data_IF_601466494750
#
_entry.id   IF_601466494750
#
_cell.length_a   1.000
_cell.length_b   1.000
_cell.length_c   1.000
_cell.angle_alpha   90.00
_cell.angle_beta   90.00
_cell.angle_gamma   90.00
#
_symmetry.space_group_name_H-M   'P 1'
#
loop_
_entity.id
_entity.type
_entity.pdbx_description
1 polymer ?
#
# COMPACT_ATOMS: atom_id res chain seq x y z
N UNK A 1 -56.89 61.54 22.07
CA UNK A 1 -56.69 60.19 21.22
C UNK A 1 -54.86 60.97 21.33
N UNK A 2 -53.70 60.11 21.98
CA UNK A 2 -52.32 60.25 22.35
C UNK A 2 -51.70 60.25 23.79
N UNK A 3 -52.09 58.81 23.69
CA UNK A 3 -50.67 58.33 24.87
C UNK A 3 -49.57 57.45 24.10
N UNK A 4 -48.49 57.31 25.35
CA UNK A 4 -47.80 56.23 25.91
C UNK A 4 -46.17 55.93 24.92
N UNK A 5 -45.66 56.89 25.44
CA UNK A 5 -44.17 56.74 24.82
C UNK A 5 -43.72 56.03 26.05
N UNK A 6 -43.57 54.92 25.99
CA UNK A 6 -42.52 54.34 27.53
C UNK A 6 -41.70 53.31 27.36
N UNK A 7 -39.91 53.32 27.57
CA UNK A 7 -39.36 52.60 27.71
C UNK A 7 -38.23 51.53 27.21
N UNK A 8 -37.32 51.36 27.54
CA UNK A 8 -36.00 50.67 27.25
C UNK A 8 -35.13 51.39 26.00
N UNK A 9 -33.85 50.84 26.64
CA UNK A 9 -32.74 50.02 27.24
C UNK A 9 -31.28 50.55 27.27
N UNK A 10 -30.83 50.62 27.68
CA UNK A 10 -29.05 50.55 28.45
C UNK A 10 -28.16 51.00 27.57
N UNK A 11 -27.89 52.01 27.83
CA UNK A 11 -25.99 52.38 26.93
C UNK A 11 -24.97 52.28 28.57
N UNK A 12 -24.58 50.97 28.49
CA UNK A 12 -23.67 50.82 29.30
C UNK A 12 -22.51 49.92 28.92
N UNK A 13 -21.03 50.55 28.49
CA UNK A 13 -20.09 49.19 28.14
C UNK A 13 -19.48 47.75 27.60
N UNK A 14 -19.38 47.86 26.36
CA UNK A 14 -18.40 46.98 26.34
C UNK A 14 -17.13 46.63 25.83
N UNK A 15 -16.46 46.84 26.79
CA UNK A 15 -14.98 46.52 26.98
C UNK A 15 -14.40 45.92 25.84
N UNK A 16 -13.33 46.20 24.90
CA UNK A 16 -12.60 45.57 23.61
C UNK A 16 -12.08 44.62 24.27
N UNK A 17 -12.91 43.38 24.14
CA UNK A 17 -11.75 42.18 24.49
C UNK A 17 -11.09 41.84 23.59
N UNK A 18 -9.31 41.94 23.75
CA UNK A 18 -8.77 41.20 22.39
C UNK A 18 -8.99 40.30 22.67
N UNK A 19 -9.85 39.16 22.24
CA UNK A 19 -9.93 37.61 21.34
C UNK A 19 -8.56 37.82 20.27
N UNK A 20 -7.20 37.54 21.09
CA UNK A 20 -6.06 36.89 20.48
C UNK A 20 -6.98 35.79 20.33
N UNK A 21 -7.78 35.13 19.05
CA UNK A 21 -8.12 33.74 18.57
C UNK A 21 -6.63 32.88 18.55
N UNK A 22 -6.89 32.13 19.32
CA UNK A 22 -5.97 31.03 18.13
C UNK A 22 -7.00 29.92 18.02
N UNK A 23 -7.13 29.95 16.24
CA UNK A 23 -7.25 29.39 15.60
C UNK A 23 -7.35 27.91 15.67
N UNK A 24 -7.96 27.17 16.38
CA UNK A 24 -8.51 25.70 16.83
C UNK A 24 -8.55 24.91 14.99
N UNK A 25 -8.00 24.32 14.37
CA UNK A 25 -8.39 23.29 13.80
C UNK A 25 -9.82 22.55 13.74
N UNK A 26 -10.63 22.60 12.50
CA UNK A 26 -12.03 21.80 12.55
C UNK A 26 -11.18 19.95 12.59
N UNK A 27 -11.88 19.58 13.55
CA UNK A 27 -10.98 18.33 13.99
C UNK A 27 -11.27 17.12 12.52
N UNK A 28 -10.14 17.26 12.23
CA UNK A 28 -9.62 16.18 11.24
C UNK A 28 -9.08 15.03 11.86
N UNK A 29 -9.61 14.18 12.40
CA UNK A 29 -9.27 12.60 12.76
C UNK A 29 -9.48 11.66 11.53
N UNK A 30 -7.91 11.72 11.02
CA UNK A 30 -7.47 10.85 9.94
C UNK A 30 -5.91 10.98 10.03
N UNK A 31 -5.77 9.10 9.87
CA UNK A 31 -4.02 8.97 10.75
C UNK A 31 -3.25 9.31 9.76
N UNK A 32 -2.77 10.75 10.42
CA UNK A 32 -1.50 11.66 9.71
C UNK A 32 -0.43 11.29 9.52
N UNK A 33 0.46 11.61 8.52
CA UNK A 33 1.94 11.34 9.41
C UNK A 33 2.56 12.05 10.77
N UNK A 34 3.05 11.51 11.54
CA UNK A 34 3.26 11.99 12.72
C UNK A 34 4.75 12.56 12.77
N UNK A 35 4.90 13.77 13.53
CA UNK A 35 6.14 13.66 13.50
C UNK A 35 6.74 14.59 14.97
N UNK A 36 8.18 14.50 14.95
CA UNK A 36 8.71 15.21 16.24
C UNK A 36 9.15 16.55 15.95
N UNK A 37 9.26 17.40 16.45
CA UNK A 37 10.22 18.49 16.76
C UNK A 37 11.30 18.30 17.19
N UNK A 38 12.35 18.41 16.35
CA UNK A 38 13.92 18.28 16.47
C UNK A 38 14.53 19.31 16.93
N UNK A 39 13.80 20.68 16.44
CA UNK A 39 15.00 21.84 17.18
C UNK A 39 14.15 22.56 18.54
N UNK A 40 15.37 23.01 19.32
CA UNK A 40 14.90 23.49 20.81
C UNK A 40 13.57 24.70 20.96
N UNK A 41 13.76 25.68 19.60
CA UNK A 41 12.16 26.29 19.36
C UNK A 41 12.08 26.35 18.45
N UNK A 42 10.84 25.77 17.85
CA UNK A 42 10.12 25.60 16.21
C UNK A 42 8.82 26.99 16.16
N UNK A 43 9.01 27.86 15.68
CA UNK A 43 8.06 28.54 15.11
C UNK A 43 7.39 28.04 13.84
N UNK A 44 5.68 28.09 14.20
CA UNK A 44 4.20 27.72 13.72
C UNK A 44 4.01 28.64 13.35
N UNK A 45 3.87 29.17 12.27
CA UNK A 45 3.29 30.33 11.31
C UNK A 45 1.92 30.02 10.20
N UNK A 46 1.23 31.47 10.07
CA UNK A 46 0.09 31.17 9.83
C UNK A 46 0.23 30.64 8.08
N UNK A 47 0.97 30.86 7.70
CA UNK A 47 1.04 30.54 5.76
C UNK A 47 2.54 29.62 5.83
N UNK A 48 2.61 29.07 4.61
CA UNK A 48 4.26 28.30 4.44
C UNK A 48 4.73 28.88 3.54
N UNK A 49 5.58 30.09 4.82
CA UNK A 49 6.62 31.32 3.99
C UNK A 49 7.38 31.77 5.32
N UNK A 50 8.96 32.18 5.49
CA UNK A 50 9.29 33.20 6.43
C UNK A 50 8.86 34.06 6.80
N UNK A 51 8.63 34.77 6.13
CA UNK A 51 7.71 36.57 6.63
C UNK A 51 6.75 36.06 7.56
N UNK A 52 5.97 34.92 7.28
CA UNK A 52 4.40 34.72 7.58
C UNK A 52 4.43 34.94 9.20
N UNK A 53 2.88 35.54 9.28
CA UNK A 53 3.32 35.76 10.83
C UNK A 53 3.17 34.55 11.50
N UNK A 54 3.95 34.60 12.82
CA UNK A 54 4.32 33.51 13.67
C UNK A 54 2.89 33.18 14.75
N UNK A 55 1.98 32.22 14.35
CA UNK A 55 0.84 32.10 15.90
C UNK A 55 1.31 31.42 17.12
N UNK A 56 2.03 30.64 16.53
CA UNK A 56 2.52 29.45 18.18
C UNK A 56 3.74 29.43 17.90
N UNK A 57 4.07 28.49 19.24
CA UNK A 57 6.24 27.93 19.16
C UNK A 57 5.87 26.60 19.65
N UNK A 58 6.48 25.53 19.49
CA UNK A 58 6.47 23.89 19.47
C UNK A 58 8.13 23.96 20.24
N UNK A 59 8.70 23.24 21.36
CA UNK A 59 9.66 22.84 21.69
C UNK A 59 10.19 21.69 20.96
N UNK A 60 11.37 21.32 21.18
CA UNK A 60 12.08 20.04 20.71
C UNK A 60 11.25 18.55 22.13
N UNK A 61 11.15 17.61 21.14
CA UNK A 61 10.23 16.73 21.21
C UNK A 61 8.83 16.57 21.39
N UNK A 62 8.03 17.38 21.38
CA UNK A 62 6.79 17.98 21.05
C UNK A 62 6.39 17.27 19.68
N UNK A 63 5.43 16.47 19.81
CA UNK A 63 4.63 15.24 18.80
C UNK A 63 3.67 16.60 18.04
N UNK A 64 3.71 16.03 16.95
CA UNK A 64 2.39 16.75 15.67
C UNK A 64 2.23 15.93 14.60
N UNK A 65 1.08 15.87 14.30
CA UNK A 65 0.29 15.61 13.25
C UNK A 65 0.46 16.18 11.62
N UNK A 66 1.05 15.65 10.90
CA UNK A 66 1.28 16.21 9.66
C UNK A 66 0.27 16.18 9.22
N UNK A 67 -0.91 16.66 7.78
CA UNK A 67 -1.64 16.91 7.43
C UNK A 67 -1.56 17.16 6.14
N UNK A 68 -0.80 18.48 5.88
CA UNK A 68 0.30 18.43 4.55
C UNK A 68 1.65 18.78 4.36
N UNK A 69 1.79 18.88 2.97
CA UNK A 69 3.29 19.45 2.63
C UNK A 69 2.96 19.88 1.27
N UNK A 70 3.61 21.65 1.57
CA UNK A 70 3.94 22.15 0.54
C UNK A 70 5.06 22.81 0.18
N UNK A 71 6.02 23.01 -0.41
CA UNK A 71 7.67 24.06 -0.57
C UNK A 71 7.79 23.88 0.34
N UNK A 72 8.40 22.19 1.01
CA UNK A 72 9.45 22.26 2.33
C UNK A 72 8.97 23.16 3.61
N UNK A 73 7.00 23.03 3.80
CA UNK A 73 6.71 23.52 4.59
C UNK A 73 5.56 22.20 5.44
N UNK A 74 5.46 21.78 6.35
CA UNK A 74 4.18 20.78 6.88
C UNK A 74 3.44 21.75 7.58
N UNK A 75 1.84 21.66 6.96
CA UNK A 75 1.14 22.01 7.52
C UNK A 75 0.52 20.52 8.95
N UNK A 76 0.84 21.49 10.38
CA UNK A 76 0.35 20.47 11.18
C UNK A 76 -0.45 20.36 12.32
N UNK A 77 -0.80 19.84 13.16
CA UNK A 77 -1.84 19.87 14.37
C UNK A 77 -0.57 18.83 15.57
N UNK A 78 -0.53 20.16 16.42
CA UNK A 78 -0.51 19.93 17.79
C UNK A 78 -1.53 18.98 18.62
N UNK A 79 -0.91 18.34 19.41
CA UNK A 79 -1.44 17.31 20.62
C UNK A 79 -2.48 17.97 21.14
N UNK A 80 -2.59 19.49 21.06
CA UNK A 80 -3.13 20.67 21.81
C UNK A 80 -4.93 21.32 21.07
N UNK A 81 -4.27 20.50 19.79
CA UNK A 81 -5.43 20.87 18.89
C UNK A 81 -5.40 22.16 17.39
N UNK A 82 -3.95 22.66 18.29
CA UNK A 82 -3.79 23.92 17.77
C UNK A 82 -3.05 23.73 16.19
N UNK A 83 -2.95 24.31 15.38
CA UNK A 83 -2.58 24.03 13.92
C UNK A 83 -1.96 25.54 13.41
N UNK A 84 -1.30 24.64 12.04
CA UNK A 84 -0.70 25.93 11.38
C UNK A 84 0.89 25.61 10.72
N UNK A 85 1.86 26.19 10.14
CA UNK A 85 2.55 25.93 9.05
C UNK A 85 3.79 25.83 9.94
N UNK A 86 4.55 25.21 9.84
CA UNK A 86 6.17 24.68 10.29
C UNK A 86 7.37 24.23 9.21
N UNK A 87 8.39 24.77 9.34
CA UNK A 87 9.78 24.06 8.27
C UNK A 87 9.51 22.89 8.01
N UNK A 88 9.90 21.78 7.31
CA UNK A 88 10.03 20.31 7.36
C UNK A 88 11.42 20.25 7.74
N UNK A 89 12.56 21.44 7.30
CA UNK A 89 13.62 21.21 8.13
C UNK A 89 13.50 21.05 9.75
N UNK A 90 12.60 21.58 10.43
CA UNK A 90 12.72 22.01 11.85
C UNK A 90 11.79 20.51 12.36
N UNK A 91 11.14 19.29 11.81
CA UNK A 91 10.32 18.26 11.72
C UNK A 91 11.16 17.01 11.70
N UNK A 92 11.25 16.18 12.68
CA UNK A 92 11.62 14.14 12.17
C UNK A 92 10.69 14.00 11.72
N UNK A 93 10.25 13.63 10.86
CA UNK A 93 9.08 12.47 10.61
C UNK A 93 9.05 11.11 11.52
N UNK A 94 8.06 10.53 12.16
CA UNK A 94 7.90 9.62 13.00
C UNK A 94 7.22 8.52 12.08
N UNK A 95 8.28 7.39 11.65
CA UNK A 95 7.96 6.42 10.90
C UNK A 95 7.72 5.27 11.46
N UNK A 96 6.54 5.06 11.11
CA UNK A 96 5.73 3.74 12.39
C UNK A 96 7.03 2.77 11.98
N UNK A 97 7.40 1.92 13.35
CA UNK A 97 8.04 0.77 13.35
C UNK A 97 7.12 -0.24 12.37
N UNK A 98 8.23 -0.52 10.78
CA UNK A 98 7.58 -1.83 10.20
C UNK A 98 7.27 -3.11 10.89
N UNK A 99 6.21 -4.06 10.31
CA UNK A 99 6.06 -4.92 11.49
C UNK A 99 5.82 -6.05 9.96
N UNK A 100 6.35 -6.85 10.12
CA UNK A 100 6.82 -8.18 9.54
C UNK A 100 5.45 -8.91 8.96
N UNK A 101 5.12 -9.15 8.21
CA UNK A 101 3.59 -9.50 8.04
C UNK A 101 3.45 -11.10 8.24
N UNK A 102 2.28 -11.49 8.40
CA UNK A 102 2.39 -12.87 8.92
C UNK A 102 2.19 -13.58 7.35
N UNK A 103 3.13 -15.08 6.96
CA UNK A 103 3.06 -15.46 5.25
C UNK A 103 2.86 -16.71 5.68
N UNK A 104 1.93 -17.20 5.13
CA UNK A 104 1.38 -18.63 5.49
C UNK A 104 1.79 -19.25 3.77
N UNK A 105 2.57 -20.09 3.88
CA UNK A 105 3.59 -20.75 2.73
C UNK A 105 2.95 -22.26 2.37
N UNK A 106 2.19 -22.38 1.07
CA UNK A 106 1.51 -23.38 0.56
C UNK A 106 2.49 -23.60 -0.66
N UNK A 107 3.03 -25.33 -0.48
CA UNK A 107 3.92 -25.76 -1.72
C UNK A 107 3.70 -27.04 -1.55
N UNK A 108 3.66 -28.20 -2.57
CA UNK A 108 4.04 -29.14 -2.49
C UNK A 108 4.76 -30.17 -2.97
N UNK A 109 5.48 -31.02 -2.42
CA UNK A 109 6.56 -31.96 -2.40
C UNK A 109 8.09 -31.66 -2.91
N UNK A 110 8.11 -29.92 -1.81
CA UNK A 110 9.57 -29.71 -2.12
C UNK A 110 10.92 -30.80 -1.36
N UNK A 111 11.73 -31.12 -2.47
CA UNK A 111 13.14 -31.55 -1.22
C UNK A 111 13.67 -30.19 -0.47
N UNK A 112 14.72 -31.13 0.32
CA UNK A 112 15.17 -30.55 1.15
C UNK A 112 16.25 -29.26 0.86
N UNK A 113 16.75 -29.27 0.07
CA UNK A 113 17.41 -28.28 -0.47
C UNK A 113 16.87 -27.25 -1.59
N UNK A 114 15.25 -27.35 -1.95
CA UNK A 114 14.25 -26.25 -2.03
C UNK A 114 13.72 -25.76 -1.15
N UNK A 115 13.57 -26.61 -0.07
CA UNK A 115 12.86 -25.29 0.89
C UNK A 115 13.54 -25.15 1.92
N UNK A 116 14.71 -25.41 1.75
CA UNK A 116 16.48 -24.35 2.37
C UNK A 116 16.17 -23.07 1.68
N UNK A 117 15.97 -23.22 0.15
CA UNK A 117 16.25 -22.06 -0.96
C UNK A 117 14.70 -21.23 -0.52
N UNK A 118 13.75 -21.54 -0.73
CA UNK A 118 12.22 -21.22 0.09
C UNK A 118 12.14 -20.20 1.35
N UNK A 119 12.33 -21.22 2.16
CA UNK A 119 12.99 -20.28 3.37
C UNK A 119 13.92 -19.20 3.33
N UNK A 120 14.64 -19.15 3.01
CA UNK A 120 15.72 -17.52 2.57
C UNK A 120 15.13 -16.55 1.96
N UNK A 121 14.14 -17.16 0.75
CA UNK A 121 13.35 -16.32 0.01
C UNK A 121 12.14 -15.54 0.76
N UNK A 122 11.38 -16.25 2.03
CA UNK A 122 10.24 -16.07 2.38
C UNK A 122 10.84 -14.90 3.50
N UNK A 123 12.16 -15.07 4.11
CA UNK A 123 12.76 -14.17 5.13
C UNK A 123 12.55 -12.65 4.27
N UNK A 124 13.28 -12.85 3.10
CA UNK A 124 13.14 -11.68 1.95
C UNK A 124 12.13 -11.09 1.75
N UNK A 125 11.34 -11.70 1.79
CA UNK A 125 10.24 -11.27 1.11
C UNK A 125 8.76 -10.88 2.62
N UNK A 126 9.20 -11.52 3.64
CA UNK A 126 8.25 -10.63 5.16
C UNK A 126 9.16 -9.11 4.72
N UNK A 127 10.40 -9.11 5.17
CA UNK A 127 11.05 -7.88 4.93
C UNK A 127 10.81 -6.97 4.39
N UNK A 128 10.81 -7.33 3.00
CA UNK A 128 10.36 -6.45 1.60
C UNK A 128 8.72 -5.90 1.80
N UNK A 129 7.77 -6.93 2.15
CA UNK A 129 6.19 -6.95 2.53
C UNK A 129 6.56 -6.31 4.18
N UNK A 130 7.19 -5.53 5.05
CA UNK A 130 6.69 -4.82 6.07
C UNK A 130 6.26 -3.56 5.75
N UNK A 131 5.03 -3.48 6.95
CA UNK A 131 4.32 -2.26 7.04
C UNK A 131 3.98 -1.65 8.19
N UNK A 132 3.62 -0.33 8.91
CA UNK A 132 3.20 0.09 9.86
C UNK A 132 2.14 -0.61 10.36
N UNK A 133 1.25 -1.54 9.59
CA UNK A 133 0.03 -1.93 10.05
C UNK A 133 -0.11 -3.85 10.03
N UNK A 134 -0.26 -4.58 10.78
CA UNK A 134 0.22 -6.29 10.79
C UNK A 134 -0.77 -6.52 9.27
N UNK A 135 -0.03 -7.39 8.20
CA UNK A 135 -0.54 -7.99 7.24
C UNK A 135 -0.63 -9.36 7.37
N UNK A 136 -1.63 -10.14 6.58
CA UNK A 136 -1.74 -11.32 6.13
C UNK A 136 -1.39 -11.89 4.35
N UNK A 137 -0.45 -12.68 4.36
CA UNK A 137 -0.52 -12.96 3.04
C UNK A 137 -0.64 -14.57 3.12
N UNK A 138 -1.49 -15.28 1.75
CA UNK A 138 -0.94 -16.61 1.53
C UNK A 138 -0.07 -16.65 -0.09
N UNK A 139 1.05 -17.70 0.56
CA UNK A 139 1.93 -17.69 -0.60
C UNK A 139 2.16 -19.31 -1.35
N UNK A 140 1.22 -19.23 -2.88
CA UNK A 140 1.53 -20.27 -3.03
C UNK A 140 2.59 -20.68 -3.79
N UNK A 141 3.20 -21.84 -3.71
CA UNK A 141 4.45 -22.16 -5.15
C UNK A 141 4.40 -23.59 -5.20
N UNK A 142 4.27 -24.11 -6.48
CA UNK A 142 3.64 -24.72 -7.39
C UNK A 142 4.11 -25.37 -8.59
N UNK A 143 4.72 -26.71 -8.53
CA UNK A 143 4.71 -27.51 -10.21
C UNK A 143 3.91 -27.45 -11.12
N UNK A 144 3.92 -26.75 -12.22
CA UNK A 144 3.46 -27.12 -13.59
C UNK A 144 3.47 -28.23 -13.85
N UNK A 145 2.88 -29.33 -14.37
CA UNK A 145 3.19 -30.36 -15.23
C UNK A 145 2.15 -30.58 -16.54
N UNK A 146 2.53 -29.89 -17.50
CA UNK A 146 1.38 -30.12 -18.66
C UNK A 146 1.56 -31.62 -19.31
N UNK A 147 0.78 -32.67 -19.05
CA UNK A 147 0.79 -33.78 -19.52
C UNK A 147 0.20 -33.96 -20.80
N UNK A 148 0.59 -33.92 -21.88
CA UNK A 148 0.20 -34.61 -22.75
C UNK A 148 -0.17 -36.37 -23.06
N UNK A 149 -1.54 -36.21 -22.49
CA UNK A 149 -2.49 -37.30 -22.64
C UNK A 149 -3.46 -37.11 -23.48
N UNK A 150 -3.08 -36.35 -24.91
CA UNK A 150 -4.72 -36.88 -25.83
C UNK A 150 -4.61 -38.23 -26.68
N UNK A 151 -5.48 -38.70 -26.71
CA UNK A 151 -5.61 -39.99 -27.48
C UNK A 151 -5.79 -39.37 -29.19
N UNK A 152 -4.78 -38.53 -29.62
CA UNK A 152 -5.31 -38.11 -31.26
C UNK A 152 -4.37 -38.75 -31.87
N UNK A 153 -4.30 -39.05 -33.23
CA UNK A 153 -3.57 -40.05 -34.00
C UNK A 153 -2.40 -38.73 -33.89
N UNK A 154 -0.52 -39.48 -33.47
CA UNK A 154 -0.02 -38.95 -33.47
C UNK A 154 0.30 -38.31 -35.25
N UNK A 155 0.72 -37.07 -35.32
CA UNK A 155 0.84 -35.99 -36.57
C UNK A 155 2.80 -36.42 -36.54
N UNK A 156 2.68 -36.88 -38.06
CA UNK A 156 4.18 -37.12 -37.78
C UNK A 156 4.62 -36.04 -38.24
N UNK A 157 5.65 -35.21 -37.59
CA UNK A 157 5.73 -33.81 -37.85
C UNK A 157 6.35 -32.90 -36.73
N UNK A 158 5.43 -33.57 -35.76
CA UNK A 158 5.32 -32.54 -33.95
C UNK A 158 6.64 -33.04 -33.75
N UNK A 159 7.59 -32.04 -33.78
CA UNK A 159 8.72 -31.79 -32.96
C UNK A 159 7.97 -32.16 -31.41
N UNK A 160 8.66 -32.67 -30.44
CA UNK A 160 8.16 -33.56 -29.35
C UNK A 160 8.86 -32.24 -28.27
N UNK A 161 7.56 -31.37 -28.15
CA UNK A 161 7.74 -30.39 -27.64
C UNK A 161 8.08 -30.84 -25.88
N UNK A 162 9.65 -31.13 -25.53
CA UNK A 162 9.46 -31.89 -24.31
C UNK A 162 8.80 -31.23 -22.44
N UNK A 163 8.23 -31.85 -22.18
CA UNK A 163 7.69 -31.86 -20.85
C UNK A 163 8.33 -30.34 -20.69
N UNK A 164 7.28 -28.99 -20.21
CA UNK A 164 7.64 -27.77 -19.40
C UNK A 164 7.31 -28.33 -18.12
N UNK A 165 8.54 -27.71 -17.64
CA UNK A 165 8.39 -28.28 -16.11
C UNK A 165 8.37 -26.79 -15.62
N UNK A 166 6.63 -25.92 -15.56
CA UNK A 166 7.20 -24.84 -15.04
C UNK A 166 6.44 -24.81 -13.59
N UNK A 167 6.82 -23.66 -13.08
CA UNK A 167 6.73 -23.40 -11.79
C UNK A 167 5.56 -22.04 -11.54
N UNK A 168 4.48 -22.13 -11.14
CA UNK A 168 3.27 -21.10 -10.43
C UNK A 168 3.88 -20.55 -8.89
N UNK A 169 3.71 -19.11 -8.65
CA UNK A 169 4.05 -18.71 -7.77
C UNK A 169 2.88 -17.39 -7.34
N UNK A 170 1.80 -17.91 -6.38
CA UNK A 170 0.97 -16.96 -5.83
C UNK A 170 0.65 -16.47 -5.15
N UNK A 171 0.97 -14.98 -4.66
CA UNK A 171 0.98 -14.37 -3.82
C UNK A 171 -0.53 -13.86 -3.45
N UNK A 172 -1.56 -14.01 -2.45
CA UNK A 172 -2.70 -13.95 -2.22
C UNK A 172 -2.52 -12.57 -1.22
N UNK A 173 -2.85 -11.95 -0.95
CA UNK A 173 -4.05 -10.45 0.02
C UNK A 173 -5.39 -10.98 0.03
N UNK A 174 -5.95 -10.71 1.03
CA UNK A 174 -6.95 -10.09 1.68
C UNK A 174 -7.10 -8.30 1.19
N UNK A 175 -8.13 -8.15 0.84
CA UNK A 175 -8.52 -6.72 1.07
C UNK A 175 -10.03 -6.46 1.30
N UNK A 176 -10.28 -4.93 1.76
CA UNK A 176 -11.73 -5.15 2.26
C UNK A 176 -12.44 -3.94 1.07
N UNK A 177 -13.45 -4.14 0.54
CA UNK A 177 -13.88 -3.11 -0.30
C UNK A 177 -14.10 -1.93 0.29
N UNK A 178 -14.91 -2.43 1.60
CA UNK A 178 -15.43 -0.87 2.27
C UNK A 178 -14.46 -0.38 2.65
N UNK A 179 -13.73 -0.62 3.25
CA UNK A 179 -12.60 0.42 3.97
C UNK A 179 -11.79 1.04 2.23
N UNK A 180 -12.01 0.39 1.02
CA UNK A 180 -11.54 1.22 -0.12
C UNK A 180 -12.09 1.78 -0.68
N UNK A 181 -14.10 1.75 -0.75
CA UNK A 181 -14.57 2.65 -1.08
C UNK A 181 -14.76 3.95 0.20
N UNK A 182 -14.35 3.86 1.39
CA UNK A 182 -15.10 5.02 2.24
C UNK A 182 -13.47 5.82 2.03
N UNK A 183 -12.40 5.47 1.60
CA UNK A 183 -11.22 6.25 1.17
C UNK A 183 -11.25 6.47 -0.38
N UNK A 184 -11.73 6.00 -0.93
CA UNK A 184 -11.74 6.80 -2.55
C UNK A 184 -13.20 6.57 -3.08
N UNK A 185 -14.13 6.33 -2.45
CA UNK A 185 -15.65 6.45 -3.15
C UNK A 185 -16.06 7.62 -4.17
N UNK A 186 -15.46 9.41 -3.82
CA UNK A 186 -15.39 9.94 -4.99
C UNK A 186 -14.76 9.97 -6.04
N UNK A 187 -13.60 8.92 -5.98
CA UNK A 187 -12.91 9.62 -6.89
C UNK A 187 -12.87 8.12 -7.97
N UNK A 188 -13.39 7.30 -7.59
CA UNK A 188 -13.58 6.35 -8.38
C UNK A 188 -14.96 5.40 -8.26
N UNK A 189 -15.58 4.95 -9.58
CA UNK A 189 -16.36 4.04 -10.09
C UNK A 189 -16.53 3.16 -9.03
N UNK A 190 -18.06 2.38 -8.38
CA UNK A 190 -18.40 1.55 -7.61
C UNK A 190 -17.88 0.54 -8.70
N UNK A 191 -17.05 -0.62 -8.10
CA UNK A 191 -16.22 -1.57 -9.11
C UNK A 191 -14.91 -1.65 -9.66
N UNK A 192 -14.47 -0.38 -9.10
CA UNK A 192 -13.14 -0.18 -9.30
C UNK A 192 -11.98 -0.27 -8.77
N UNK A 193 -10.49 -1.08 -9.37
CA UNK A 193 -9.70 -1.54 -8.26
C UNK A 193 -8.29 -0.84 -8.73
N UNK A 194 -7.74 0.13 -7.51
CA UNK A 194 -6.94 1.38 -7.68
C UNK A 194 -5.62 0.06 -7.72
N UNK A 195 -5.08 -0.17 -8.85
CA UNK A 195 -3.67 -1.19 -8.67
C UNK A 195 -2.67 -0.68 -8.32
N UNK A 196 -2.79 1.05 -7.93
CA UNK A 196 -1.60 1.60 -8.06
C UNK A 196 -0.74 1.05 -6.44
N UNK A 197 -2.31 0.91 -5.33
CA UNK A 197 -2.06 0.56 -3.99
C UNK A 197 -1.26 -1.07 -4.26
N UNK A 198 -1.24 -1.66 -5.02
CA UNK A 198 -0.74 -2.99 -5.00
C UNK A 198 0.60 -3.14 -5.84
N UNK A 199 1.02 -1.95 -6.63
CA UNK A 199 2.56 -1.87 -6.97
C UNK A 199 3.42 -2.93 -6.37
N UNK A 200 3.86 -2.45 -5.18
CA UNK A 200 4.91 -2.83 -4.24
C UNK A 200 4.34 -4.49 -3.81
N UNK A 201 3.42 -5.09 -4.29
CA UNK A 201 3.20 -6.61 -3.79
C UNK A 201 3.81 -6.89 -5.17
N UNK A 202 2.69 -6.50 -6.39
CA UNK A 202 3.66 -7.13 -7.42
C UNK A 202 5.15 -6.67 -7.81
N UNK A 203 5.78 -5.86 -7.23
CA UNK A 203 7.36 -5.62 -7.06
C UNK A 203 7.88 -6.73 -6.56
N UNK A 204 7.71 -7.17 -5.23
CA UNK A 204 8.12 -8.17 -4.46
C UNK A 204 7.81 -9.34 -4.81
N UNK A 205 6.79 -9.64 -5.86
CA UNK A 205 6.32 -11.18 -6.55
C UNK A 205 7.50 -11.07 -7.63
N UNK A 206 7.49 -10.11 -8.53
CA UNK A 206 8.03 -10.01 -9.64
C UNK A 206 9.68 -10.26 -8.99
N UNK A 207 10.29 -9.59 -7.84
CA UNK A 207 11.61 -9.97 -7.60
C UNK A 207 12.13 -11.51 -7.32
N UNK A 208 10.61 -12.30 -6.24
CA UNK A 208 10.78 -13.09 -5.86
C UNK A 208 10.55 -14.39 -7.35
N UNK A 209 9.81 -13.97 -8.18
CA UNK A 209 10.14 -14.49 -9.44
C UNK A 209 11.40 -14.72 -10.18
N UNK A 210 12.23 -13.92 -10.31
CA UNK A 210 13.46 -13.33 -10.86
C UNK A 210 14.24 -14.05 -9.81
N UNK A 211 14.62 -13.89 -8.61
CA UNK A 211 15.21 -15.19 -7.60
C UNK A 211 14.95 -16.79 -7.65
N UNK A 212 13.84 -16.64 -8.00
CA UNK A 212 13.39 -17.82 -8.31
C UNK A 212 13.98 -18.86 -9.36
N UNK A 213 13.73 -17.95 -11.13
CA UNK A 213 14.80 -18.12 -12.10
C UNK A 213 15.86 -18.29 -12.13
N UNK A 214 16.81 -17.58 -11.15
CA UNK A 214 18.16 -17.72 -11.33
C UNK A 214 18.85 -18.58 -10.62
N UNK A 215 17.47 -19.25 -9.28
CA UNK A 215 18.17 -20.53 -8.87
C UNK A 215 18.02 -21.84 -9.38
N UNK A 216 16.76 -21.81 -10.34
CA UNK A 216 16.79 -22.41 -11.09
C UNK A 216 17.81 -22.94 -12.39
N UNK A 217 18.22 -21.83 -12.99
CA UNK A 217 18.80 -21.79 -13.67
C UNK A 217 20.64 -22.23 -13.47
N UNK A 218 20.55 -22.06 -11.86
CA UNK A 218 22.16 -22.46 -11.04
C UNK A 218 22.39 -23.80 -10.75
N UNK A 219 21.01 -24.28 -10.10
CA UNK A 219 21.00 -25.70 -10.27
C UNK A 219 19.76 -26.76 -10.68
N UNK A 220 19.61 -26.36 -11.57
CA UNK A 220 18.47 -27.22 -12.82
C UNK A 220 18.20 -27.94 -11.99
N UNK A 221 19.33 -29.13 -11.65
CA UNK A 221 19.22 -30.90 -11.91
C UNK A 221 18.07 -30.61 -10.34
N UNK A 222 18.50 -29.81 -9.03
CA UNK A 222 17.95 -29.47 -8.07
C UNK A 222 16.25 -29.29 -7.58
N UNK A 223 16.39 -29.00 -9.23
CA UNK A 223 14.49 -28.20 -9.64
C UNK A 223 14.38 -29.21 -10.67
N UNK A 224 14.97 -30.35 -10.82
CA UNK A 224 14.11 -31.19 -11.99
C UNK A 224 13.60 -30.72 -13.13
N UNK A 225 14.66 -29.59 -13.81
CA UNK A 225 14.52 -28.64 -15.03
C UNK A 225 15.73 -29.14 -15.91
N UNK A 226 15.36 -30.05 -17.06
CA UNK A 226 15.98 -30.54 -18.27
C UNK A 226 16.57 -29.38 -19.08
N UNK A 227 16.01 -28.73 -19.02
CA UNK A 227 16.22 -27.18 -20.16
C UNK A 227 16.13 -26.14 -19.90
N UNK A 228 17.35 -25.43 -18.95
CA UNK A 228 16.79 -24.08 -18.27
C UNK A 228 16.61 -23.06 -19.30
N UNK A 229 16.75 -23.21 -20.26
CA UNK A 229 16.18 -21.90 -21.65
C UNK A 229 14.94 -22.21 -21.46
N UNK A 230 14.00 -22.88 -21.04
CA UNK A 230 12.31 -23.33 -21.42
C UNK A 230 11.58 -23.00 -20.22
N UNK A 231 12.45 -22.52 -19.00
CA UNK A 231 12.03 -22.26 -17.47
C UNK A 231 11.05 -21.15 -17.31
N UNK A 232 9.42 -20.99 -17.35
CA UNK A 232 8.63 -20.65 -16.89
C UNK A 232 8.41 -20.76 -15.92
N UNK A 233 8.67 -19.76 -15.27
CA UNK A 233 8.19 -19.26 -13.36
C UNK A 233 7.10 -18.19 -13.95
N UNK A 234 5.54 -18.51 -13.54
CA UNK A 234 4.72 -17.71 -13.47
C UNK A 234 4.52 -17.13 -12.32
N UNK A 235 4.28 -15.53 -12.13
CA UNK A 235 3.81 -15.07 -11.13
C UNK A 235 2.12 -14.39 -10.80
N UNK A 236 1.39 -14.91 -9.75
CA UNK A 236 0.37 -14.35 -10.11
C UNK A 236 -0.37 -13.77 -8.60
N UNK A 237 -0.94 -12.03 -8.76
CA UNK A 237 -1.03 -11.69 -7.15
C UNK A 237 -2.23 -11.51 -7.23
N UNK A 238 -3.11 -12.81 -6.05
CA UNK A 238 -4.56 -12.37 -6.11
C UNK A 238 -4.79 -11.63 -4.80
N UNK A 239 -6.16 -10.83 -4.95
CA UNK A 239 -6.71 -10.03 -4.57
C UNK A 239 -7.98 -10.46 -3.97
N UNK A 240 -8.18 -10.83 -2.93
CA UNK A 240 -9.68 -11.51 -2.59
C UNK A 240 -10.70 -10.59 -1.31
N UNK A 241 -11.48 -10.11 -2.15
CA UNK A 241 -12.05 -9.47 -1.08
C UNK A 241 -13.13 -10.05 0.29
N UNK A 242 -13.87 -9.37 1.07
CA UNK A 242 -14.19 -9.73 2.01
C UNK A 242 -16.23 -10.47 1.25
N UNK A 243 -16.39 -10.21 0.26
CA UNK A 243 -17.75 -10.80 0.20
C UNK A 243 -16.82 -12.32 -0.98
N UNK A 244 -15.97 -12.47 -1.18
CA UNK A 244 -15.32 -13.52 -1.67
C UNK A 244 -15.00 -13.45 -3.77
N UNK A 245 -15.22 -12.25 -4.04
CA UNK A 245 -14.68 -12.09 -5.14
C UNK A 245 -13.05 -12.20 -5.07
N UNK A 246 -12.63 -12.57 -6.30
CA UNK A 246 -11.28 -12.66 -6.51
C UNK A 246 -10.64 -12.18 -7.50
N UNK A 247 -9.91 -11.27 -7.57
CA UNK A 247 -8.52 -10.39 -9.11
C UNK A 247 -7.27 -11.16 -9.09
N UNK A 248 -7.31 -12.15 -10.04
CA UNK A 248 -5.49 -12.19 -10.09
C UNK A 248 -5.10 -11.22 -11.23
N UNK A 249 -3.56 -11.46 -10.99
CA UNK A 249 -3.17 -10.15 -11.66
C UNK A 249 -1.74 -10.84 -12.13
N UNK A 250 -0.82 -10.18 -13.18
CA UNK A 250 0.09 -10.88 -13.65
C UNK A 250 1.00 -9.70 -13.93
N UNK A 251 2.17 -9.53 -14.12
CA UNK A 251 2.97 -8.77 -14.33
C UNK A 251 4.27 -8.52 -14.67
N UNK A 252 4.81 -7.32 -15.07
CA UNK A 252 6.47 -7.50 -15.54
C UNK A 252 7.38 -6.25 -14.80
N UNK A 253 8.44 -6.28 -15.10
CA UNK A 253 9.33 -5.39 -14.39
C UNK A 253 9.81 -4.51 -15.63
N UNK A 254 9.80 -3.18 -16.09
CA UNK A 254 10.59 -2.27 -16.97
C UNK A 254 10.99 -1.31 -16.09
N UNK A 255 12.43 -1.62 -16.72
CA UNK A 255 13.44 -0.58 -15.94
C UNK A 255 13.59 -0.19 -14.77
N UNK A 256 13.27 -1.69 -13.98
CA UNK A 256 12.79 -1.25 -12.23
C UNK A 256 11.61 -1.24 -11.82
N UNK A 257 10.50 -0.85 -12.61
CA UNK A 257 9.04 -0.69 -12.69
C UNK A 257 8.36 -1.83 -12.14
N UNK A 258 7.20 -2.13 -11.56
CA UNK A 258 6.28 -3.21 -12.05
C UNK A 258 5.19 -2.39 -12.54
N UNK A 259 4.96 -3.03 -13.62
CA UNK A 259 4.27 -3.29 -14.59
C UNK A 259 3.02 -4.40 -14.60
N UNK A 260 1.47 -3.84 -14.57
CA UNK A 260 0.27 -4.74 -14.80
C UNK A 260 -0.05 -4.99 -15.88
N UNK A 261 0.11 -6.45 -16.57
CA UNK A 261 -0.73 -7.12 -17.91
C UNK A 261 -2.01 -6.23 -18.12
N UNK A 262 -2.30 -6.48 -19.33
CA UNK A 262 -3.70 -5.82 -19.93
C UNK A 262 -4.80 -6.42 -19.36
N UNK A 263 -4.59 -7.24 -19.32
CA UNK A 263 -5.91 -8.81 -19.17
C UNK A 263 -5.36 -9.83 -18.21
N UNK A 264 -6.17 -9.84 -17.18
CA UNK A 264 -6.83 -10.77 -16.24
C UNK A 264 -7.87 -10.42 -15.60
N UNK A 265 -8.85 -10.98 -15.34
CA UNK A 265 -9.59 -11.50 -14.03
C UNK A 265 -9.94 -12.61 -14.04
N UNK A 266 -9.75 -13.37 -12.83
CA UNK A 266 -9.68 -14.83 -12.84
C UNK A 266 -11.06 -15.38 -11.95
N UNK A 267 -12.03 -14.96 -12.01
CA UNK A 267 -13.15 -15.34 -10.78
C UNK A 267 -14.34 -14.16 -9.95
N UNK A 268 -15.42 -13.46 -11.18
CA UNK A 268 -16.34 -12.86 -9.69
C UNK A 268 -17.28 -13.70 -9.57
N UNK A 269 -17.52 -14.16 -8.42
CA UNK A 269 -18.74 -14.50 -8.03
C UNK A 269 -20.13 -14.27 -7.99
N UNK A 270 -20.74 -13.49 -8.74
CA UNK A 270 -22.09 -12.86 -8.21
C UNK A 270 -21.79 -11.57 -9.26
N UNK A 271 -22.86 -10.80 -9.85
CA UNK A 271 -23.56 -9.84 -11.11
C UNK A 271 -22.81 -8.64 -10.08
N UNK A 272 -21.49 -8.20 -10.39
CA UNK A 272 -20.92 -7.00 -10.03
C UNK A 272 -20.18 -6.65 -11.42
N UNK A 273 -20.41 -5.15 -12.15
CA UNK A 273 -19.56 -4.80 -13.44
C UNK A 273 -18.23 -4.48 -12.09
N UNK A 274 -17.30 -5.10 -12.57
CA UNK A 274 -15.93 -4.76 -12.69
C UNK A 274 -15.51 -4.16 -14.02
N UNK A 275 -15.41 -2.57 -13.67
CA UNK A 275 -14.70 -1.14 -14.89
C UNK A 275 -13.48 -1.41 -14.36
N UNK A 276 -12.28 -1.59 -14.76
CA UNK A 276 -10.80 -1.59 -14.72
C UNK A 276 -10.67 -0.22 -15.09
#
# INVERSE_FOLDING_TARGET
MRRFFKIFLFCLLSLGVLAGGVDLCPAAVTAGTMGVIKARRANIRKNSHQQSPRIFSMRQQEQVQILKERDGWFYIVSDEGQCGWISSSLVQIVKPPAIEPEIKVFSDNLTPGQKHFINGLMVRMRAELAAPEPRQFEFLISRITTSEKGNGPAVIGSHSIGKSNSWLLVLRSSFSRKIYQQERASELEPGTVDLLLYQKLLQVLLDTQALMVAEIKRNSGGWSVTTPAVVAVEALLVLKSDNGDQVALSGFSENGFPIFNDSMILEIHGFSPFSI
#
